data_IF_769799835025
#
_entry.id   IF_769799835025
#
_cell.length_a   1.000
_cell.length_b   1.000
_cell.length_c   1.000
_cell.angle_alpha   90.00
_cell.angle_beta   90.00
_cell.angle_gamma   90.00
#
_symmetry.space_group_name_H-M   'P 1'
#
loop_
_entity.id
_entity.type
_entity.pdbx_description
1 polymer ?
#
# COMPACT_ATOMS: atom_id res chain seq x y z
N UNK A 1 7.73 17.77 4.52
CA UNK A 1 6.60 16.40 5.35
C UNK A 1 6.53 15.02 4.60
N UNK A 2 6.45 14.35 5.55
CA UNK A 2 6.57 12.85 5.55
C UNK A 2 5.34 12.18 4.90
N UNK A 3 4.78 12.24 4.25
CA UNK A 3 3.48 11.23 3.80
C UNK A 3 3.75 9.90 4.25
N UNK A 4 3.49 9.32 5.40
CA UNK A 4 3.07 7.78 5.58
C UNK A 4 2.52 6.63 4.68
N UNK A 5 3.10 5.82 4.06
CA UNK A 5 2.56 4.58 3.27
C UNK A 5 0.80 4.00 3.94
N UNK A 6 0.40 4.09 2.92
CA UNK A 6 -0.75 3.56 3.13
C UNK A 6 -1.38 2.11 2.47
N UNK A 7 -1.65 1.13 3.03
CA UNK A 7 -1.92 -0.47 2.67
C UNK A 7 -3.03 -0.41 2.53
N UNK A 8 -3.99 -0.48 1.34
CA UNK A 8 -5.00 -1.01 1.57
C UNK A 8 -5.52 -2.31 1.62
N UNK A 9 -5.93 -2.87 2.22
CA UNK A 9 -6.15 -4.48 1.91
C UNK A 9 -7.25 -5.13 2.20
N UNK A 10 -7.60 -6.30 1.73
CA UNK A 10 -8.99 -7.03 2.63
C UNK A 10 -8.78 -8.52 2.66
N UNK A 11 -9.97 -8.50 3.90
CA UNK A 11 -9.69 -9.55 4.42
C UNK A 11 -10.08 -11.13 3.54
N UNK A 12 -8.78 -12.20 3.55
CA UNK A 12 -8.68 -13.33 2.82
C UNK A 12 -8.05 -12.64 1.43
N UNK A 13 -7.40 -11.52 1.57
CA UNK A 13 -6.35 -11.87 0.11
C UNK A 13 -4.79 -12.10 0.79
N UNK A 14 -4.37 -12.88 0.06
CA UNK A 14 -3.45 -13.74 0.36
C UNK A 14 -1.98 -12.91 0.11
N UNK A 15 -2.02 -11.97 -1.31
CA UNK A 15 -0.86 -10.68 -2.14
C UNK A 15 -1.18 -10.16 -0.93
N UNK A 16 -2.39 -9.15 -0.11
CA UNK A 16 -2.27 -8.31 0.92
C UNK A 16 -1.13 -8.94 1.84
N UNK A 17 -1.36 -9.94 2.45
CA UNK A 17 -0.56 -10.21 3.43
C UNK A 17 0.91 -10.05 2.87
N UNK A 18 1.15 -10.58 1.62
CA UNK A 18 2.42 -10.91 1.12
C UNK A 18 3.10 -9.46 1.47
N UNK A 19 2.38 -8.09 1.26
CA UNK A 19 2.64 -7.00 0.97
C UNK A 19 2.94 -6.66 2.30
N UNK A 20 2.49 -6.71 3.19
CA UNK A 20 2.27 -6.32 4.52
C UNK A 20 3.25 -6.85 5.36
N UNK A 21 3.75 -8.07 4.91
CA UNK A 21 5.07 -9.08 5.44
C UNK A 21 6.27 -8.14 5.01
N UNK A 22 6.05 -8.14 3.67
CA UNK A 22 7.36 -7.22 2.92
C UNK A 22 7.45 -5.84 3.08
N UNK A 23 6.45 -4.74 3.41
CA UNK A 23 6.91 -3.37 4.01
C UNK A 23 7.29 -3.95 5.49
N UNK A 24 7.21 -4.86 6.31
CA UNK A 24 7.57 -4.91 7.64
C UNK A 24 8.93 -5.40 7.70
N UNK A 25 9.20 -6.61 6.55
CA UNK A 25 10.52 -7.11 6.87
C UNK A 25 11.57 -5.93 6.36
N UNK A 26 11.23 -5.12 5.70
CA UNK A 26 12.19 -4.34 5.43
C UNK A 26 12.00 -2.89 6.24
N UNK A 27 11.27 -3.34 7.29
CA UNK A 27 11.06 -1.65 8.46
C UNK A 27 10.35 -0.56 7.86
N UNK A 28 9.49 -0.87 6.94
CA UNK A 28 9.05 0.49 6.07
C UNK A 28 7.54 0.50 7.23
N UNK A 29 7.41 1.93 8.15
CA UNK A 29 5.98 1.73 8.31
C UNK A 29 5.02 2.52 7.38
N UNK A 30 3.89 1.73 8.19
CA UNK A 30 3.07 2.39 6.96
C UNK A 30 1.71 2.03 7.82
N UNK A 31 0.66 2.65 7.78
CA UNK A 31 -0.95 2.58 7.82
C UNK A 31 -2.00 1.32 7.16
N UNK A 32 -2.15 0.59 7.65
CA UNK A 32 -2.79 -0.78 6.94
C UNK A 32 -4.70 -0.06 7.14
N UNK A 33 -5.53 -0.23 6.19
CA UNK A 33 -6.77 0.14 5.71
C UNK A 33 -7.37 -0.72 5.06
N UNK A 34 -7.94 -1.88 5.89
CA UNK A 34 -8.97 -2.72 5.51
C UNK A 34 -10.26 -2.25 4.82
N UNK A 35 -10.28 -2.50 3.70
CA UNK A 35 -11.20 -1.92 2.85
C UNK A 35 -12.17 -3.06 2.54
N UNK A 36 -12.08 -3.90 3.17
CA UNK A 36 -13.12 -5.04 3.13
C UNK A 36 -13.92 -4.75 4.51
N UNK A 37 -13.41 -4.49 5.56
CA UNK A 37 -14.10 -3.88 6.46
C UNK A 37 -14.26 -2.72 7.14
N UNK A 38 -14.02 -1.66 6.79
CA UNK A 38 -14.24 -0.40 6.93
C UNK A 38 -14.68 0.32 6.11
N UNK A 39 -16.06 0.33 5.87
CA UNK A 39 -16.53 1.66 5.03
C UNK A 39 -15.98 2.35 4.17
N UNK A 40 -14.89 3.33 5.24
CA UNK A 40 -14.88 4.59 4.87
C UNK A 40 -12.89 4.42 4.11
N UNK A 41 -12.52 3.15 4.33
CA UNK A 41 -11.28 2.81 3.69
C UNK A 41 -12.11 2.36 2.35
N UNK A 42 -12.92 1.32 2.26
CA UNK A 42 -13.22 1.63 0.62
C UNK A 42 -13.58 2.38 -0.15
N UNK A 43 -14.34 3.28 0.61
CA UNK A 43 -14.41 4.53 -0.15
C UNK A 43 -12.81 5.06 -0.57
N UNK A 44 -12.17 5.39 0.30
CA UNK A 44 -10.82 5.84 -0.27
C UNK A 44 -10.23 5.53 -1.50
N UNK A 45 -10.42 3.89 -1.26
CA UNK A 45 -9.88 3.19 -1.95
C UNK A 45 -10.43 3.43 -3.73
N UNK A 46 -11.63 3.34 -3.38
CA UNK A 46 -12.90 3.84 -4.47
C UNK A 46 -11.90 5.46 -5.13
N UNK A 47 -11.78 5.89 -4.51
CA UNK A 47 -11.06 7.14 -4.95
C UNK A 47 -9.45 7.16 -5.61
N UNK A 48 -8.86 6.10 -6.02
CA UNK A 48 -7.57 6.15 -6.11
C UNK A 48 -8.26 5.45 -7.55
N UNK A 49 -9.34 4.94 -8.02
CA UNK A 49 -9.41 4.69 -9.45
C UNK A 49 -9.67 2.89 -9.58
N UNK A 50 -9.97 1.94 -8.12
CA UNK A 50 -9.36 0.82 -8.02
C UNK A 50 -10.22 0.47 -6.71
N UNK A 51 -10.30 -0.76 -7.25
CA UNK A 51 -11.36 -1.33 -6.43
C UNK A 51 -10.60 -2.74 -5.90
N UNK A 52 -9.22 -2.84 -6.42
CA UNK A 52 -8.19 -4.10 -6.13
C UNK A 52 -7.66 -4.30 -4.98
N UNK A 53 -7.16 -4.85 -4.26
CA UNK A 53 -6.52 -5.24 -3.54
C UNK A 53 -5.36 -6.25 -3.55
N UNK A 54 -4.34 -6.41 -3.13
CA UNK A 54 -3.67 -4.77 -2.17
C UNK A 54 -3.28 -4.08 -2.97
N UNK A 55 -3.24 -2.52 -2.29
CA UNK A 55 -2.71 -1.38 -2.52
C UNK A 55 -1.75 -0.62 -2.16
N UNK A 56 -0.56 -0.45 -2.43
CA UNK A 56 0.46 0.50 -1.59
C UNK A 56 0.28 2.23 -1.77
N UNK A 57 -0.11 2.85 -1.64
CA UNK A 57 -0.19 4.37 -1.99
C UNK A 57 1.35 4.97 -0.94
N UNK A 58 2.08 5.79 -1.87
CA UNK A 58 3.20 6.66 -1.18
C UNK A 58 3.19 7.92 -1.89
N UNK A 59 2.42 9.06 -1.55
CA UNK A 59 2.89 10.04 -2.34
C UNK A 59 1.82 10.42 -3.53
N UNK A 60 2.68 10.57 -4.74
CA UNK A 60 2.17 10.05 -6.17
C UNK A 60 1.80 8.78 -6.10
N UNK A 61 2.75 7.94 -5.46
CA UNK A 61 2.85 6.97 -6.15
C UNK A 61 1.97 5.40 -5.65
N UNK A 62 2.16 4.44 -6.51
CA UNK A 62 0.89 3.58 -6.26
C UNK A 62 1.02 2.03 -6.88
N UNK A 63 0.85 1.10 -5.81
CA UNK A 63 1.48 -0.54 -6.85
C UNK A 63 0.19 -0.98 -6.28
N UNK A 64 -0.43 -1.82 -7.29
CA UNK A 64 -1.72 -2.90 -7.03
C UNK A 64 -0.84 -3.99 -7.09
N UNK A 65 -1.45 -4.78 -6.18
CA UNK A 65 -0.37 -6.60 -6.02
C UNK A 65 0.49 -6.33 -5.54
N UNK A 66 1.35 -7.36 -5.55
CA UNK A 66 2.57 -7.83 -4.91
C UNK A 66 3.52 -8.06 -5.62
N UNK A 67 4.54 -7.05 -6.02
CA UNK A 67 5.03 -6.45 -6.96
C UNK A 67 6.94 -6.27 -6.42
N UNK A 68 7.22 -6.97 -5.76
CA UNK A 68 8.48 -6.54 -5.10
C UNK A 68 9.60 -5.72 -5.93
N UNK A 69 9.22 -5.52 -7.02
CA UNK A 69 10.28 -4.76 -7.65
C UNK A 69 9.59 -3.24 -8.08
N UNK A 70 8.44 -3.09 -7.98
CA UNK A 70 7.64 -2.01 -7.60
C UNK A 70 7.66 -1.89 -6.77
N UNK A 71 7.27 -2.41 -5.46
CA UNK A 71 7.63 -1.72 -4.15
C UNK A 71 8.87 -1.20 -4.15
N UNK A 72 10.12 -1.99 -4.75
CA UNK A 72 11.30 -1.55 -4.16
C UNK A 72 11.63 -0.12 -4.71
N UNK A 73 10.85 0.15 -5.99
CA UNK A 73 11.33 1.31 -7.16
C UNK A 73 10.68 2.35 -5.73
N UNK A 74 8.98 1.93 -5.71
CA UNK A 74 8.04 3.38 -5.26
C UNK A 74 8.93 4.09 -3.45
N UNK A 75 9.59 2.90 -2.78
CA UNK A 75 10.17 3.00 -1.41
C UNK A 75 11.35 3.77 -1.55
N UNK A 76 11.96 3.55 -2.65
CA UNK A 76 13.64 3.91 -3.02
C UNK A 76 13.70 5.32 -3.62
N UNK A 77 12.07 5.27 -4.90
CA UNK A 77 12.34 6.80 -5.16
C UNK A 77 12.36 8.16 -3.60
N UNK A 78 11.46 7.73 -2.68
CA UNK A 78 11.35 7.90 -1.87
C UNK A 78 11.98 8.33 -1.07
N UNK A 79 13.50 7.97 -0.72
CA UNK A 79 14.58 7.93 -0.31
C UNK A 79 15.35 8.89 -0.77
N UNK A 80 15.40 8.80 -2.64
CA UNK A 80 16.68 9.43 -2.98
C UNK A 80 16.06 10.77 -3.06
N UNK A 81 15.15 11.77 -2.50
CA UNK A 81 14.67 12.93 -2.64
C UNK A 81 16.29 13.39 -2.55
N UNK A 82 16.41 14.38 -2.99
CA UNK A 82 17.59 15.11 -2.63
C UNK A 82 17.05 16.01 -1.20
#
# INVERSE_FOLDING_TARGET
MVTEPILYTQAGCAESAKVRAWLTDYGIAFTERDAGRDPEAAQELAETGTFATPLLVIGHGKVLGFHPKALTDLTSSKQQEP
#
